data_IF_714074747346
#
_entry.id   IF_714074747346
#
_cell.length_a   1.000
_cell.length_b   1.000
_cell.length_c   1.000
_cell.angle_alpha   90.00
_cell.angle_beta   90.00
_cell.angle_gamma   90.00
#
_symmetry.space_group_name_H-M   'P 1'
#
loop_
_entity.id
_entity.type
_entity.pdbx_description
1 polymer ?
#
# COMPACT_ATOMS: atom_id res chain seq x y z
N UNK A 1 16.67 19.42 0.45
CA UNK A 1 15.93 18.66 -0.23
C UNK A 1 15.52 17.71 -0.65
N UNK A 2 16.65 16.69 -0.37
CA UNK A 2 16.17 14.88 -0.24
C UNK A 2 15.80 14.39 0.61
N UNK A 3 15.77 14.84 1.94
CA UNK A 3 14.95 14.72 2.96
C UNK A 3 13.46 14.75 2.97
N UNK A 4 13.49 15.99 2.14
CA UNK A 4 11.66 16.45 2.32
C UNK A 4 11.17 15.38 1.15
N UNK A 5 12.32 15.06 0.06
CA UNK A 5 11.53 14.37 -1.07
C UNK A 5 11.21 12.81 -0.35
N UNK A 6 12.37 12.41 0.53
CA UNK A 6 12.06 10.70 1.07
C UNK A 6 10.92 10.93 2.13
N UNK A 7 11.01 11.59 2.86
CA UNK A 7 9.54 11.76 3.95
C UNK A 7 8.48 11.67 2.58
N UNK A 8 8.43 12.73 1.46
CA UNK A 8 7.26 12.56 0.90
C UNK A 8 7.00 11.61 0.49
N UNK A 9 7.93 10.37 -0.32
CA UNK A 9 7.68 9.50 -0.97
C UNK A 9 7.23 8.15 -0.04
N UNK A 10 7.58 8.24 1.60
CA UNK A 10 7.00 7.57 2.83
C UNK A 10 5.28 7.80 3.00
N UNK A 11 5.33 9.24 2.37
CA UNK A 11 3.63 9.52 3.14
C UNK A 11 3.27 8.75 2.01
N UNK A 12 3.50 8.98 0.63
CA UNK A 12 2.74 8.33 -0.56
C UNK A 12 2.72 7.22 -0.36
N UNK A 13 3.56 6.15 0.05
CA UNK A 13 3.23 4.99 0.51
C UNK A 13 2.79 4.43 1.22
N UNK A 14 2.01 5.27 2.58
CA UNK A 14 1.49 5.27 3.74
C UNK A 14 0.28 5.21 2.86
N UNK A 15 -0.29 6.43 2.23
CA UNK A 15 -1.23 6.62 2.08
C UNK A 15 -2.02 5.30 0.56
N UNK A 16 -1.16 5.12 0.01
CA UNK A 16 -1.27 4.09 -0.90
C UNK A 16 -1.71 2.07 -0.24
N UNK A 17 -1.08 2.46 0.66
CA UNK A 17 -1.34 0.78 1.55
C UNK A 17 -2.80 1.02 2.49
N UNK A 18 -3.47 2.30 3.15
CA UNK A 18 -4.68 2.81 3.21
C UNK A 18 -5.82 2.80 2.21
N UNK A 19 -5.36 2.98 0.90
CA UNK A 19 -6.09 2.91 -0.14
C UNK A 19 -6.35 1.47 -0.71
N UNK A 20 -5.24 0.89 -0.62
CA UNK A 20 -5.38 -0.80 -1.03
C UNK A 20 -5.67 -1.80 0.12
N UNK A 21 -6.08 -1.30 1.68
CA UNK A 21 -6.38 -1.51 2.67
C UNK A 21 -7.74 -1.40 1.90
N UNK A 22 -8.59 -0.24 2.16
CA UNK A 22 -9.47 0.08 2.26
C UNK A 22 -10.45 -0.92 0.93
N UNK A 23 -9.99 -0.94 -0.01
CA UNK A 23 -10.15 -1.97 -1.35
C UNK A 23 -10.24 -3.33 -1.16
N UNK A 24 -9.48 -3.46 -0.15
CA UNK A 24 -9.55 -4.99 0.19
C UNK A 24 -10.46 -5.29 0.90
N UNK A 25 -11.28 -4.43 1.97
CA UNK A 25 -12.08 -4.49 3.01
C UNK A 25 -13.70 -4.69 2.13
N UNK A 26 -13.66 -3.66 1.12
CA UNK A 26 -14.63 -3.98 -0.12
C UNK A 26 -14.76 -5.41 -0.78
N UNK A 27 -13.52 -5.98 -0.97
CA UNK A 27 -13.57 -6.84 -1.76
C UNK A 27 -14.14 -8.29 -0.51
N UNK A 28 -13.79 -8.09 0.59
CA UNK A 28 -14.20 -9.22 1.48
C UNK A 28 -15.53 -9.02 2.00
N UNK A 29 -16.19 -7.93 1.87
CA UNK A 29 -17.83 -7.36 1.91
C UNK A 29 -18.52 -7.89 0.70
N UNK A 30 -18.16 -7.66 -0.46
CA UNK A 30 -18.19 -9.12 -1.98
C UNK A 30 -18.90 -9.93 -1.14
N UNK A 31 -17.82 -10.69 -1.30
CA UNK A 31 -17.68 -12.08 -0.38
C UNK A 31 -18.26 -12.57 0.58
N UNK A 32 -18.90 -11.72 1.52
CA UNK A 32 -19.65 -11.88 2.32
C UNK A 32 -21.07 -12.23 1.64
N UNK A 33 -21.31 -10.99 0.43
CA UNK A 33 -22.83 -10.62 0.42
C UNK A 33 -22.77 -11.96 -0.70
N UNK A 34 -22.04 -12.41 -1.54
CA UNK A 34 -21.97 -13.46 -2.35
C UNK A 34 -22.10 -14.54 -2.00
N UNK A 35 -21.51 -14.70 -0.66
CA UNK A 35 -21.70 -15.99 0.48
C UNK A 35 -23.57 -15.95 0.70
N UNK A 36 -24.19 -15.16 1.06
CA UNK A 36 -25.30 -14.80 1.66
C UNK A 36 -26.68 -15.32 0.61
N UNK A 37 -26.09 -14.77 -0.67
CA UNK A 37 -27.05 -14.78 -2.23
C UNK A 37 -26.92 -16.40 -2.49
N UNK A 38 -25.64 -17.13 -2.43
CA UNK A 38 -25.58 -18.61 -2.66
C UNK A 38 -26.04 -19.20 -1.48
N UNK A 39 -26.79 -18.93 -0.38
CA UNK A 39 -27.34 -19.48 0.81
C UNK A 39 -28.85 -19.08 0.42
N UNK A 40 -29.02 -18.24 0.36
CA UNK A 40 -30.18 -17.81 0.10
C UNK A 40 -30.98 -18.52 -1.35
N UNK A 41 -30.09 -18.93 -2.44
CA UNK A 41 -30.83 -19.29 -3.64
C UNK A 41 -30.45 -20.93 -3.51
N UNK A 42 -30.00 -22.01 -2.61
CA UNK A 42 -29.95 -22.97 -2.13
C UNK A 42 -30.78 -23.52 -1.03
N UNK A 43 -31.15 -22.44 -0.43
CA UNK A 43 -32.38 -22.62 0.31
C UNK A 43 -33.70 -22.53 0.23
N UNK A 44 -34.28 -21.66 -0.39
CA UNK A 44 -34.85 -21.21 -1.04
C UNK A 44 -35.79 -22.22 -2.09
N UNK A 45 -37.21 -22.51 -1.64
CA UNK A 45 -37.74 -23.53 -1.87
C UNK A 45 -39.63 -23.34 -2.21
N UNK A 46 -40.06 -24.19 -2.56
CA UNK A 46 -41.54 -24.03 -2.95
C UNK A 46 -42.28 -25.21 -2.02
N UNK A 47 -43.37 -25.37 -1.70
CA UNK A 47 -43.98 -26.61 -1.07
C UNK A 47 -44.19 -27.84 -2.18
N UNK A 48 -44.42 -28.69 -1.83
CA UNK A 48 -43.91 -30.35 -2.47
C UNK A 48 -45.63 -30.52 -3.66
N UNK A 49 -46.58 -29.99 -2.87
CA UNK A 49 -47.71 -30.00 -3.73
C UNK A 49 -47.97 -28.63 -4.23
N UNK A 50 -47.73 -27.32 -4.06
CA UNK A 50 -47.81 -26.04 -4.68
C UNK A 50 -47.99 -26.16 -5.98
N UNK A 51 -48.42 -25.00 -6.70
CA UNK A 51 -48.94 -24.80 -7.97
C UNK A 51 -47.88 -24.75 -9.15
N UNK A 52 -48.41 -25.03 -10.19
CA UNK A 52 -46.94 -24.33 -11.10
C UNK A 52 -46.56 -23.06 -11.19
N UNK A 53 -47.50 -22.41 -11.17
CA UNK A 53 -46.70 -20.80 -11.20
C UNK A 53 -45.83 -20.54 -9.90
N UNK A 54 -45.85 -21.35 -8.88
CA UNK A 54 -45.15 -21.45 -8.03
C UNK A 54 -43.44 -21.19 -7.87
N UNK A 55 -43.79 -22.50 -8.49
CA UNK A 55 -41.97 -23.16 -9.24
C UNK A 55 -42.00 -22.22 -9.81
N UNK A 56 -42.53 -21.46 -10.82
CA UNK A 56 -42.04 -20.60 -12.02
C UNK A 56 -42.01 -19.35 -11.12
N UNK A 57 -42.11 -18.51 -10.31
CA UNK A 57 -41.86 -17.78 -9.64
C UNK A 57 -40.38 -17.86 -8.46
N UNK A 58 -40.00 -19.38 -8.14
CA UNK A 58 -38.96 -19.65 -7.47
C UNK A 58 -37.96 -19.75 -8.82
N UNK A 59 -38.21 -20.16 -9.55
CA UNK A 59 -36.99 -20.00 -10.77
C UNK A 59 -36.70 -18.78 -11.18
N UNK A 60 -37.49 -17.43 -11.60
CA UNK A 60 -37.10 -16.18 -11.54
C UNK A 60 -36.22 -15.86 -10.56
N UNK A 61 -37.00 -15.97 -9.19
CA UNK A 61 -36.45 -15.27 -8.08
C UNK A 61 -35.02 -16.06 -7.94
N UNK A 62 -34.43 -17.40 -8.17
CA UNK A 62 -33.19 -17.74 -8.22
C UNK A 62 -32.60 -17.35 -9.31
N UNK A 63 -32.72 -17.17 -10.30
CA UNK A 63 -32.21 -16.32 -11.74
C UNK A 63 -31.70 -14.78 -11.16
N UNK A 64 -32.93 -14.01 -10.59
CA UNK A 64 -32.62 -12.87 -9.97
C UNK A 64 -31.21 -12.58 -9.11
N UNK A 65 -31.23 -13.18 -8.30
CA UNK A 65 -30.19 -13.56 -6.97
C UNK A 65 -28.87 -14.12 -8.00
N UNK A 66 -29.07 -15.20 -8.85
CA UNK A 66 -27.98 -15.42 -9.66
C UNK A 66 -27.21 -14.46 -10.81
N UNK A 67 -28.41 -13.32 -10.80
CA UNK A 67 -27.52 -12.13 -11.45
C UNK A 67 -27.09 -11.50 -10.73
N UNK A 68 -27.40 -10.78 -9.78
CA UNK A 68 -27.25 -10.36 -8.48
C UNK A 68 -25.61 -10.51 -8.64
N UNK A 69 -25.84 -12.10 -8.24
CA UNK A 69 -24.02 -12.59 -7.74
C UNK A 69 -23.04 -12.10 -8.72
N UNK A 70 -23.40 -12.50 -9.93
CA UNK A 70 -22.72 -12.25 -10.98
C UNK A 70 -22.19 -10.26 -11.49
N UNK A 71 -22.90 -9.43 -10.85
CA UNK A 71 -22.83 -8.12 -11.32
C UNK A 71 -21.50 -8.17 -9.64
N UNK A 72 -21.90 -8.27 -8.71
CA UNK A 72 -21.56 -8.42 -7.46
C UNK A 72 -19.70 -9.18 -8.02
N UNK A 73 -19.50 -9.93 -8.31
CA UNK A 73 -18.01 -10.48 -8.97
C UNK A 73 -17.49 -10.00 -9.80
N UNK A 74 -18.12 -9.48 -10.93
CA UNK A 74 -18.09 -9.09 -11.60
C UNK A 74 -17.23 -7.20 -11.07
N UNK A 75 -17.89 -7.05 -10.07
CA UNK A 75 -17.53 -5.54 -9.58
C UNK A 75 -16.03 -6.19 -8.40
N UNK A 76 -16.32 -7.33 -7.82
CA UNK A 76 -14.84 -8.17 -7.03
C UNK A 76 -13.60 -7.85 -8.64
N UNK A 77 -13.66 -8.27 -9.28
CA UNK A 77 -12.35 -8.33 -10.26
C UNK A 77 -12.18 -7.39 -11.25
N UNK A 78 -13.41 -6.34 -10.92
CA UNK A 78 -12.42 -4.72 -11.19
C UNK A 78 -11.82 -4.04 -10.02
N UNK A 79 -12.19 -4.53 -8.62
CA UNK A 79 -11.60 -3.77 -7.59
C UNK A 79 -9.98 -4.90 -7.53
N UNK A 80 -9.97 -6.07 -7.27
CA UNK A 80 -8.92 -6.52 -7.59
C UNK A 80 -7.35 -6.20 -8.60
N UNK A 81 -8.15 -5.43 -10.01
CA UNK A 81 -7.35 -5.17 -10.70
C UNK A 81 -6.88 -3.77 -9.89
N UNK A 82 -7.52 -3.16 -9.17
CA UNK A 82 -6.84 -1.85 -8.76
C UNK A 82 -6.15 -1.90 -7.69
N UNK A 83 -6.33 -3.04 -6.95
CA UNK A 83 -5.20 -3.46 -5.86
C UNK A 83 -4.08 -3.68 -6.18
N UNK A 84 -4.30 -4.62 -7.77
CA UNK A 84 -3.03 -4.89 -7.97
C UNK A 84 -2.53 -3.68 -8.91
N UNK A 85 -2.82 -2.77 -9.41
CA UNK A 85 -2.35 -1.76 -10.06
C UNK A 85 -1.88 -0.70 -8.93
N UNK A 86 -2.03 -0.74 -7.77
CA UNK A 86 -1.45 0.40 -6.72
C UNK A 86 -0.87 -0.77 -5.59
N UNK A 87 -0.52 -2.22 -6.01
CA UNK A 87 0.28 -2.92 -5.61
C UNK A 87 1.86 -1.78 -6.11
N UNK A 88 1.54 -1.91 -7.60
CA UNK A 88 2.79 -1.77 -8.47
C UNK A 88 2.95 -0.22 -8.07
N UNK A 89 2.30 0.49 -7.93
CA UNK A 89 2.61 1.94 -7.87
C UNK A 89 3.34 2.00 -6.32
N UNK A 90 3.08 0.77 -5.06
CA UNK A 90 3.19 0.71 -3.85
C UNK A 90 5.00 0.58 -4.08
N UNK A 91 5.69 -0.48 -5.29
CA UNK A 91 6.45 -0.87 -4.99
C UNK A 91 7.68 -0.04 -5.94
N UNK A 92 7.32 0.79 -6.85
CA UNK A 92 7.58 1.83 -6.97
C UNK A 92 7.79 3.00 -6.15
N UNK A 93 6.79 3.34 -5.40
CA UNK A 93 7.28 4.27 -4.29
C UNK A 93 8.56 3.90 -3.23
N UNK A 94 8.45 2.58 -3.37
CA UNK A 94 9.42 1.93 -1.85
C UNK A 94 11.28 2.12 -2.44
N UNK A 95 11.15 2.10 -3.72
CA UNK A 95 12.41 1.90 -4.38
C UNK A 95 12.47 2.89 -4.68
N UNK A 96 11.99 4.12 -4.54
CA UNK A 96 11.97 5.46 -4.61
C UNK A 96 12.57 6.10 -3.51
N UNK A 97 12.01 5.82 -2.79
CA UNK A 97 12.31 5.85 -1.21
C UNK A 97 13.75 5.27 -0.74
N UNK A 98 14.09 4.22 -0.74
CA UNK A 98 14.81 3.56 -0.98
C UNK A 98 16.44 4.24 -1.58
N UNK A 99 16.12 4.68 -2.90
CA UNK A 99 17.22 5.78 -3.27
C UNK A 99 17.72 6.71 -2.53
N UNK A 100 16.44 7.64 -2.29
CA UNK A 100 17.00 8.96 -1.17
C UNK A 100 17.53 8.92 -0.18
N UNK A 101 17.45 7.55 0.69
CA UNK A 101 17.59 6.98 1.69
C UNK A 101 18.98 6.84 1.78
N UNK A 102 19.43 6.24 0.83
CA UNK A 102 20.41 5.93 0.33
C UNK A 102 21.98 6.79 0.38
N UNK A 103 21.23 8.31 -0.91
CA UNK A 103 21.86 9.48 -0.82
C UNK A 103 21.69 10.03 0.85
N UNK A 104 20.80 10.07 1.34
CA UNK A 104 21.10 10.75 2.48
C UNK A 104 22.28 10.30 3.61
N UNK A 105 22.17 9.09 3.18
CA UNK A 105 23.30 8.29 4.00
C UNK A 105 24.99 8.41 3.67
N UNK A 106 24.63 8.60 2.41
CA UNK A 106 26.20 9.07 2.06
C UNK A 106 26.60 10.80 2.16
N UNK A 107 25.29 11.05 2.07
CA UNK A 107 25.40 13.04 2.76
C UNK A 107 25.56 13.27 3.90
N UNK A 108 25.51 12.24 4.83
CA UNK A 108 25.62 12.22 6.55
C UNK A 108 27.21 11.71 6.48
N UNK A 109 27.53 10.44 5.77
CA UNK A 109 28.79 9.92 5.70
C UNK A 109 30.23 11.08 5.43
N UNK A 110 29.72 11.53 4.09
CA UNK A 110 30.39 12.80 3.80
C UNK A 110 30.90 13.84 4.77
N UNK A 111 29.83 14.17 5.44
CA UNK A 111 29.69 15.71 6.43
C UNK A 111 30.48 14.99 7.56
N UNK A 112 30.39 13.75 8.10
CA UNK A 112 31.32 13.29 9.01
C UNK A 112 33.08 13.24 8.77
N UNK A 113 32.75 13.03 7.48
CA UNK A 113 34.62 12.81 7.33
C UNK A 113 35.21 14.25 7.16
N UNK A 114 33.99 15.26 6.72
CA UNK A 114 34.50 16.16 6.51
C UNK A 114 34.83 17.50 8.02
N UNK A 115 34.27 17.39 8.38
CA UNK A 115 34.31 17.50 10.22
C UNK A 115 35.53 16.89 11.37
N UNK A 116 35.80 15.43 10.41
CA UNK A 116 36.87 15.32 11.02
C UNK A 116 37.70 15.10 10.60
N UNK A 117 38.28 15.76 9.40
CA UNK A 117 39.52 16.32 9.00
C UNK A 117 39.71 17.70 9.21
N UNK A 118 38.02 19.09 9.36
CA UNK A 118 38.65 19.67 9.71
C UNK A 118 38.81 20.10 11.39
N UNK A 119 38.68 19.42 12.16
CA UNK A 119 39.38 18.89 13.28
C UNK A 119 40.63 18.57 13.36
N UNK A 120 40.66 17.55 12.41
CA UNK A 120 42.12 17.49 12.41
C UNK A 120 43.52 18.42 12.24
N UNK A 121 42.88 19.22 11.36
CA UNK A 121 43.92 20.37 10.98
C UNK A 121 43.89 21.58 11.53
N UNK A 122 42.47 22.02 12.61
CA UNK A 122 42.54 22.81 13.71
C UNK A 122 43.17 22.28 14.44
N UNK A 123 43.77 21.44 14.86
CA UNK A 123 44.57 20.57 15.51
C UNK A 123 46.35 20.88 15.18
N UNK A 124 46.11 20.19 14.17
CA UNK A 124 47.60 20.49 13.41
C UNK A 124 48.37 21.78 13.38
N UNK A 125 47.20 22.73 13.13
CA UNK A 125 47.59 23.89 12.71
C UNK A 125 48.09 24.77 14.81
N UNK A 126 46.71 24.39 15.06
CA UNK A 126 47.09 24.26 16.96
C UNK A 126 48.47 24.10 17.69
N UNK A 127 48.86 22.80 17.53
CA UNK A 127 50.43 22.18 17.38
C UNK A 127 51.51 23.20 16.83
N UNK A 128 51.73 23.41 15.49
CA UNK A 128 52.45 23.89 15.16
C UNK A 128 52.44 25.48 15.38
N UNK A 129 51.45 26.46 16.10
CA UNK A 129 51.32 27.71 16.28
C UNK A 129 52.21 27.46 18.08
N UNK A 130 51.91 26.68 18.67
CA UNK A 130 52.35 26.25 19.55
C UNK A 130 54.28 25.90 19.73
N UNK A 131 54.21 25.23 18.98
CA UNK A 131 56.32 25.28 18.45
C UNK A 131 57.06 25.99 17.88
N UNK A 132 56.12 27.18 17.06
CA UNK A 132 56.80 28.62 16.33
C UNK A 132 56.66 29.33 18.35
N UNK A 133 55.89 29.97 18.66
CA UNK A 133 55.87 30.62 19.75
C UNK A 133 57.23 29.97 21.24
N UNK A 134 57.16 28.78 20.82
CA UNK A 134 58.65 27.95 21.87
C UNK A 134 59.72 28.54 21.72
N UNK A 135 59.87 28.98 20.23
CA UNK A 135 61.04 29.16 19.29
C UNK A 135 61.50 30.52 19.40
N UNK A 136 60.87 31.13 19.83
CA UNK A 136 61.56 32.86 20.70
C UNK A 136 61.81 33.20 21.83
#
# INVERSE_FOLDING_TARGET
MIQKLYNLKKTQTEQKLIEKSSLEQEVYRIDEEVGDLNHRINTATVERLGSISDFMILAMHKDSLRFEVKKLLSKKNQLLKKIDDIFVEIIELQKESEQYKYILDEEKEQKRKDALHFEILESEEFIQSKYIKGKS
#
